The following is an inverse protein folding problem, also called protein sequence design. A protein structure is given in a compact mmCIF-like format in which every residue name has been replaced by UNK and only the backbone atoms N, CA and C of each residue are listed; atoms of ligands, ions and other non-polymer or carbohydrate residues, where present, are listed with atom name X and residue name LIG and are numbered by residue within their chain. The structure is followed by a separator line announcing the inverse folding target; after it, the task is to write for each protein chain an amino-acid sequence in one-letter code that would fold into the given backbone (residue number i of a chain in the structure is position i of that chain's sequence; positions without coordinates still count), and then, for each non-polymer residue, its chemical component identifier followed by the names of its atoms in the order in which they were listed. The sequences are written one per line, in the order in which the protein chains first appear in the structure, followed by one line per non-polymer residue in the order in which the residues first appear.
data_IF_784310080368
#
_entry.id   IF_784310080368
#
_cell.length_a   1.000
_cell.length_b   1.000
_cell.length_c   1.000
_cell.angle_alpha   90.00
_cell.angle_beta   90.00
_cell.angle_gamma   90.00
#
_symmetry.space_group_name_H-M   'P 1'
#
loop_
_entity.id
_entity.type
_entity.pdbx_description
1 polymer ?
#
# COMPACT_ATOMS: atom_id res chain seq x y z
N UNK A 1 -13.82 -10.77 28.88
CA UNK A 1 -15.16 -11.50 28.85
C UNK A 1 -15.48 -11.85 27.18
N UNK A 2 -15.74 -10.55 26.48
CA UNK A 2 -15.87 -10.25 25.05
C UNK A 2 -14.92 -11.32 23.99
N UNK A 3 -13.58 -11.22 24.42
CA UNK A 3 -12.46 -11.46 23.60
C UNK A 3 -12.51 -13.16 23.67
N UNK A 4 -12.45 -13.45 24.89
CA UNK A 4 -12.46 -14.74 24.80
C UNK A 4 -13.50 -15.76 24.83
N UNK A 5 -15.04 -15.23 24.60
CA UNK A 5 -16.20 -15.76 24.00
C UNK A 5 -16.04 -15.98 22.36
N UNK A 6 -15.18 -14.70 22.14
CA UNK A 6 -15.30 -14.60 20.23
C UNK A 6 -14.27 -15.82 19.99
N UNK A 7 -12.96 -15.78 20.35
CA UNK A 7 -12.27 -16.39 20.40
C UNK A 7 -12.30 -18.31 20.65
N UNK A 8 -13.20 -18.21 21.45
CA UNK A 8 -13.82 -19.87 21.72
C UNK A 8 -14.80 -20.44 20.26
N UNK A 9 -15.48 -18.96 20.26
CA UNK A 9 -16.67 -19.29 18.84
C UNK A 9 -15.62 -19.75 17.64
N UNK A 10 -14.78 -18.75 17.28
CA UNK A 10 -14.06 -19.26 16.36
C UNK A 10 -13.11 -20.17 16.15
N UNK A 11 -12.16 -20.91 17.05
CA UNK A 11 -11.76 -22.54 17.62
C UNK A 11 -12.77 -23.34 17.51
N UNK A 12 -14.02 -23.27 18.07
CA UNK A 12 -14.89 -23.84 17.21
C UNK A 12 -15.57 -24.02 15.85
N UNK A 13 -15.17 -22.93 14.89
CA UNK A 13 -15.43 -22.91 13.47
C UNK A 13 -14.04 -23.48 13.01
N UNK A 14 -13.43 -23.56 13.54
CA UNK A 14 -11.75 -23.87 12.67
C UNK A 14 -11.80 -24.97 11.71
N UNK A 15 -11.25 -25.03 10.81
CA UNK A 15 -11.12 -26.06 9.74
C UNK A 15 -10.24 -27.24 10.65
N UNK A 16 -10.54 -28.10 10.69
CA UNK A 16 -10.14 -29.60 11.25
C UNK A 16 -8.71 -29.93 10.82
N UNK A 17 -8.42 -29.42 9.74
CA UNK A 17 -7.05 -29.83 9.10
C UNK A 17 -6.19 -28.98 9.56
N UNK A 18 -6.57 -27.91 9.94
CA UNK A 18 -5.65 -26.29 10.53
C UNK A 18 -6.15 -25.53 11.04
N UNK A 19 -6.70 -25.48 12.29
CA UNK A 19 -7.00 -25.09 13.22
C UNK A 19 -6.46 -23.78 13.29
N UNK A 20 -5.19 -23.79 13.68
CA UNK A 20 -4.68 -22.63 13.98
C UNK A 20 -3.90 -21.36 12.77
N UNK A 21 -3.57 -22.19 11.33
CA UNK A 21 -3.67 -20.91 10.56
C UNK A 21 -5.56 -20.29 10.23
N UNK A 22 -6.40 -21.15 10.53
CA UNK A 22 -7.51 -19.86 10.42
C UNK A 22 -7.54 -19.07 11.51
N UNK A 23 -7.46 -19.15 12.76
CA UNK A 23 -7.61 -18.56 13.87
C UNK A 23 -6.32 -17.34 13.26
N UNK A 24 -5.34 -17.61 13.09
CA UNK A 24 -4.58 -16.67 12.53
C UNK A 24 -4.96 -15.71 11.77
N UNK A 25 -5.40 -15.78 10.61
CA UNK A 25 -5.96 -15.47 9.61
C UNK A 25 -7.22 -14.48 10.22
N UNK A 26 -8.28 -15.29 10.79
CA UNK A 26 -9.21 -14.46 11.54
C UNK A 26 -8.74 -13.49 13.05
N UNK A 27 -7.44 -13.09 13.88
CA UNK A 27 -6.80 -12.51 14.40
C UNK A 27 -6.27 -11.37 13.69
N UNK A 28 -5.85 -11.40 12.47
CA UNK A 28 -5.25 -10.67 11.17
C UNK A 28 -6.35 -10.06 10.71
N UNK A 29 -7.13 -10.16 10.36
CA UNK A 29 -8.45 -9.57 9.39
C UNK A 29 -9.02 -8.73 10.65
N UNK A 30 -9.62 -9.08 12.00
CA UNK A 30 -9.76 -8.25 13.03
C UNK A 30 -8.98 -7.04 13.63
N UNK A 31 -7.30 -7.41 13.26
CA UNK A 31 -6.48 -6.19 13.59
C UNK A 31 -6.30 -5.76 12.15
N UNK A 32 -6.62 -5.72 11.34
CA UNK A 32 -6.59 -4.89 10.41
C UNK A 32 -7.88 -3.96 10.39
N UNK A 33 -8.89 -4.86 10.59
CA UNK A 33 -10.04 -3.62 10.61
C UNK A 33 -10.13 -2.62 12.10
N UNK A 34 -9.70 -3.13 13.25
CA UNK A 34 -9.58 -1.99 13.97
C UNK A 34 -8.40 -1.35 13.90
N UNK A 35 -7.58 -1.10 13.26
CA UNK A 35 -6.75 0.06 12.63
C UNK A 35 -7.18 0.77 11.65
N UNK A 36 -7.90 -0.38 10.84
CA UNK A 36 -8.86 0.98 10.11
C UNK A 36 -9.78 1.61 10.51
N UNK A 37 -10.63 1.11 11.86
CA UNK A 37 -11.19 2.15 12.15
C UNK A 37 -10.73 3.20 13.31
N UNK A 38 -8.88 3.16 13.71
CA UNK A 38 -8.39 3.96 14.32
C UNK A 38 -8.05 5.00 12.95
N UNK A 39 -7.70 4.79 11.75
CA UNK A 39 -7.27 5.68 10.90
C UNK A 39 -8.56 6.57 10.83
N UNK A 40 -10.03 6.20 10.68
CA UNK A 40 -11.60 6.93 10.29
C UNK A 40 -11.40 7.72 11.33
N UNK A 41 -11.56 7.35 12.25
CA UNK A 41 -11.07 8.32 13.67
C UNK A 41 -10.23 9.32 14.14
N UNK A 42 -8.83 9.15 13.37
CA UNK A 42 -7.75 9.58 14.03
C UNK A 42 -8.17 11.47 13.35
N UNK A 43 -7.45 12.19 14.29
CA UNK A 43 -7.11 13.44 14.80
C UNK A 43 -6.08 14.29 14.54
N UNK A 44 -5.26 13.74 14.16
CA UNK A 44 -3.82 14.05 14.80
C UNK A 44 -3.04 15.33 13.83
N UNK A 45 -3.43 15.85 12.68
CA UNK A 45 -3.17 16.39 11.99
C UNK A 45 -4.44 17.42 11.15
N UNK A 46 -4.06 18.47 10.48
CA UNK A 46 -4.80 19.51 9.99
C UNK A 46 -5.16 19.15 8.84
N UNK A 47 -4.55 17.75 7.88
CA UNK A 47 -5.20 17.42 7.52
C UNK A 47 -6.52 16.53 7.16
N UNK A 48 -6.85 16.01 8.71
CA UNK A 48 -8.12 15.48 8.80
C UNK A 48 -9.20 15.44 8.01
N UNK A 49 -9.29 15.25 7.11
CA UNK A 49 -10.35 15.19 6.09
C UNK A 49 -11.06 13.91 5.96
N UNK A 50 -11.11 13.83 4.13
CA UNK A 50 -11.48 12.36 3.63
C UNK A 50 -9.91 11.77 3.86
N UNK A 51 -10.70 10.54 4.21
CA UNK A 51 -9.37 9.51 4.52
C UNK A 51 -9.82 7.89 3.85
N UNK A 52 -8.34 7.00 3.55
CA UNK A 52 -8.64 6.14 2.59
C UNK A 52 -8.24 5.01 3.93
N UNK A 53 -8.48 3.25 3.88
CA UNK A 53 -8.35 2.66 4.81
C UNK A 53 -7.36 1.44 3.71
N UNK A 54 -7.22 0.93 4.95
CA UNK A 54 -6.07 -0.40 4.67
C UNK A 54 -6.74 -1.76 4.34
N UNK A 55 -6.23 -2.16 2.93
CA UNK A 55 -7.83 -3.02 2.10
C UNK A 55 -6.59 -4.17 1.58
N UNK A 56 -6.95 -5.37 1.41
CA UNK A 56 -6.61 -6.32 0.75
C UNK A 56 -6.77 -7.47 1.86
N UNK A 57 -6.15 -8.61 1.52
CA UNK A 57 -6.16 -10.17 2.11
C UNK A 57 -4.57 -9.49 3.26
N UNK A 58 -4.89 -9.44 4.77
CA UNK A 58 -4.09 -9.40 6.36
C UNK A 58 -3.29 -10.77 5.72
N UNK A 59 -3.46 -11.66 4.66
CA UNK A 59 -2.25 -12.56 4.93
C UNK A 59 -1.47 -12.80 3.17
N UNK A 60 -1.52 -11.49 3.11
CA UNK A 60 -0.88 -11.15 1.55
C UNK A 60 0.52 -10.98 1.43
N UNK A 61 1.27 -11.83 0.32
CA UNK A 61 2.65 -11.96 0.38
C UNK A 61 3.26 -11.02 -0.21
N UNK A 62 2.64 -10.01 -0.81
CA UNK A 62 2.95 -8.30 -1.49
C UNK A 62 2.12 -7.77 -0.66
N UNK A 63 2.74 -6.61 -0.25
CA UNK A 63 2.21 -5.31 0.77
C UNK A 63 2.56 -4.26 -0.80
N UNK A 64 1.86 -3.76 -1.04
CA UNK A 64 1.54 -2.43 -1.91
C UNK A 64 1.46 -0.77 -1.44
N UNK A 65 2.32 -0.21 -0.92
CA UNK A 65 2.39 1.13 -0.20
C UNK A 65 2.85 2.05 -0.93
N UNK A 66 1.93 3.03 -1.21
CA UNK A 66 1.87 4.42 -1.39
C UNK A 66 1.71 5.54 -1.02
N UNK A 67 2.14 6.73 -1.26
CA UNK A 67 2.28 8.34 -0.59
C UNK A 67 0.98 8.63 0.21
N UNK A 68 -0.38 8.81 -0.44
CA UNK A 68 -1.43 9.41 -0.06
C UNK A 68 -2.34 9.33 -1.08
N UNK A 69 -3.29 9.08 -0.30
CA UNK A 69 -4.99 9.56 -1.56
C UNK A 69 -4.69 10.74 -2.38
N UNK A 70 -5.08 10.10 -3.71
CA UNK A 70 -4.58 11.35 -4.67
C UNK A 70 -6.00 12.10 -4.99
N UNK A 71 -7.52 11.59 -4.32
CA UNK A 71 -8.38 12.44 -4.98
C UNK A 71 -9.62 12.60 -4.10
N UNK A 72 -10.55 14.12 -4.14
CA UNK A 72 -10.71 14.48 -2.83
C UNK A 72 -12.50 13.71 -2.79
N UNK A 73 -12.29 13.02 -3.78
CA UNK A 73 -13.86 12.20 -3.95
C UNK A 73 -13.10 10.52 -4.31
N UNK A 74 -12.26 10.45 -3.48
CA UNK A 74 -12.05 8.93 -3.48
C UNK A 74 -12.64 8.22 -2.30
N UNK A 75 -13.57 6.81 -2.95
CA UNK A 75 -13.70 5.87 -2.39
C UNK A 75 -13.04 5.40 -1.21
N UNK A 76 -13.68 5.49 0.11
CA UNK A 76 -12.86 5.09 1.36
C UNK A 76 -12.48 3.94 1.40
N UNK A 77 -13.22 3.09 0.54
CA UNK A 77 -13.26 1.04 0.52
C UNK A 77 -12.57 1.07 -0.83
N UNK A 78 -11.46 2.11 -1.59
CA UNK A 78 -11.11 2.20 -2.94
C UNK A 78 -9.74 2.50 -2.54
N UNK A 79 -8.49 1.47 -2.29
CA UNK A 79 -7.35 1.43 -2.19
C UNK A 79 -6.58 2.53 -3.02
N UNK A 80 -5.79 2.81 -2.18
CA UNK A 80 -4.54 3.77 -2.75
C UNK A 80 -4.67 5.08 -3.19
N UNK A 81 -5.54 4.77 -4.86
CA UNK A 81 -6.12 5.42 -5.99
C UNK A 81 -7.55 6.11 -6.37
N UNK A 82 -7.50 7.04 -7.28
CA UNK A 82 -8.99 6.96 -8.05
C UNK A 82 -8.71 6.29 -8.71
N UNK A 83 -9.84 5.48 -9.67
CA UNK A 83 -10.06 4.78 -10.83
C UNK A 83 -9.35 5.27 -11.94
N UNK A 84 -8.56 6.31 -12.10
CA UNK A 84 -7.87 6.90 -13.31
C UNK A 84 -5.85 6.49 -12.51
N UNK A 85 -6.25 6.75 -11.67
CA UNK A 85 -5.16 6.70 -11.10
C UNK A 85 -4.21 5.01 -11.24
N UNK A 86 -5.33 4.25 -11.17
CA UNK A 86 -4.87 2.93 -10.94
C UNK A 86 -4.86 2.26 -12.03
N UNK A 87 -5.16 2.85 -13.00
CA UNK A 87 -4.98 2.07 -14.28
C UNK A 87 -4.08 1.68 -15.02
N UNK A 88 -2.76 2.27 -14.88
CA UNK A 88 -1.20 1.62 -15.09
C UNK A 88 -1.18 0.53 -14.18
N UNK A 89 -1.68 0.74 -12.92
CA UNK A 89 -0.91 -0.31 -11.44
C UNK A 89 -2.11 -1.63 -11.99
N UNK A 90 -3.34 -1.64 -12.33
CA UNK A 90 -4.27 -2.57 -12.69
C UNK A 90 -4.16 -3.23 -13.80
N UNK A 91 -3.61 -2.55 -15.15
CA UNK A 91 -2.86 -3.18 -16.12
C UNK A 91 -1.76 -4.26 -15.88
N UNK A 92 -0.76 -3.51 -15.32
CA UNK A 92 0.47 -3.87 -14.91
C UNK A 92 0.36 -5.08 -14.09
N UNK A 93 -0.71 -5.65 -13.21
CA UNK A 93 -0.91 -6.58 -12.17
C UNK A 93 -1.81 -7.92 -13.32
N UNK A 94 -2.46 -7.17 -14.10
CA UNK A 94 -3.23 -8.26 -14.74
C UNK A 94 -2.19 -8.86 -15.92
N UNK A 95 -1.95 -7.88 -16.64
CA UNK A 95 -0.04 -8.54 -17.07
C UNK A 95 0.21 -9.34 -16.40
N UNK A 96 0.91 -9.70 -15.41
CA UNK A 96 0.91 -10.48 -14.12
C UNK A 96 0.42 -11.78 -13.88
N UNK A 97 -0.67 -11.48 -14.18
CA UNK A 97 -2.36 -12.40 -13.22
C UNK A 97 -2.18 -12.23 -12.24
N UNK A 98 -1.50 -11.66 -11.59
CA UNK A 98 -1.68 -11.69 -10.12
C UNK A 98 -3.12 -11.98 -9.50
N UNK A 99 -2.45 -12.67 -8.09
CA UNK A 99 -3.65 -13.39 -7.42
C UNK A 99 -4.22 -11.63 -6.63
N UNK A 100 -5.21 -11.77 -6.50
CA UNK A 100 -5.81 -10.45 -5.48
C UNK A 100 -5.52 -10.64 -4.11
N UNK A 101 -5.58 -12.18 -4.06
CA UNK A 101 -5.81 -12.41 -2.21
C UNK A 101 -4.14 -12.83 -2.04
N UNK A 102 -2.98 -12.06 -2.98
CA UNK A 102 -1.42 -12.71 -2.28
C UNK A 102 -1.43 -10.79 -2.16
N UNK A 103 -2.65 -9.63 -2.43
CA UNK A 103 -1.88 -7.92 -2.14
C UNK A 103 -2.53 -7.70 -1.07
N UNK A 104 -1.81 -6.50 -0.67
CA UNK A 104 -2.58 -5.81 0.68
C UNK A 104 -1.76 -4.20 -0.14
N UNK A 105 -3.18 -3.29 0.02
CA UNK A 105 -2.97 -2.19 0.02
C UNK A 105 -2.86 -0.92 1.06
N UNK A 106 -2.18 -0.51 1.18
CA UNK A 106 -1.76 0.95 1.68
C UNK A 106 -1.24 2.53 1.85
N UNK A 107 -1.15 2.99 1.85
CA UNK A 107 -0.58 4.35 2.26
C UNK A 107 0.39 5.00 3.46
N UNK A 108 1.49 5.79 3.42
CA UNK A 108 1.94 5.83 4.38
C UNK A 108 1.04 7.44 5.07
N UNK A 109 0.45 7.85 4.23
CA UNK A 109 -0.58 8.92 4.51
C UNK A 109 -2.13 8.54 4.15
N UNK A 110 -2.61 8.65 5.41
CA UNK A 110 -4.29 8.35 5.30
C UNK A 110 -5.08 9.54 4.61
N UNK A 111 -4.74 10.84 5.04
CA UNK A 111 -5.37 11.28 4.56
C UNK A 111 -5.33 11.94 3.26
N UNK A 112 -6.08 12.69 2.71
CA UNK A 112 -5.81 13.56 1.78
C UNK A 112 -5.31 14.95 1.47
N UNK A 113 -3.95 15.00 1.35
CA UNK A 113 -3.37 16.49 1.34
C UNK A 113 -3.87 17.11 0.75
N UNK A 114 -4.43 18.69 1.07
CA UNK A 114 -4.20 19.69 0.49
C UNK A 114 -3.90 21.10 1.04
N UNK A 115 -4.41 22.20 0.50
CA UNK A 115 -3.71 23.45 0.71
C UNK A 115 -5.14 24.02 0.36
N UNK A 116 -4.93 25.28 0.75
CA UNK A 116 -5.93 26.47 0.34
C UNK A 116 -5.56 27.29 -0.31
N UNK A 117 -6.30 27.60 -1.03
CA UNK A 117 -6.04 28.48 -2.40
C UNK A 117 -7.29 29.49 -2.54
N UNK A 118 -7.21 30.76 -2.61
CA UNK A 118 -8.16 31.90 -2.62
C UNK A 118 -9.75 31.45 -1.50
N UNK A 119 -9.52 30.68 -1.04
CA UNK A 119 -10.95 29.87 -0.52
C UNK A 119 -11.04 28.63 -0.54
N UNK A 120 -10.73 27.65 -2.05
CA UNK A 120 -11.06 26.33 -2.14
C UNK A 120 -9.62 25.56 -1.88
N UNK A 121 -9.95 24.15 -1.75
CA UNK A 121 -9.06 23.05 -1.14
C UNK A 121 -8.72 22.50 -2.16
N UNK A 122 -7.48 23.14 -2.66
CA UNK A 122 -6.78 22.70 -3.97
C UNK A 122 -5.63 21.07 -3.14
N UNK A 123 -5.81 19.67 -4.02
CA UNK A 123 -4.54 18.58 -3.57
C UNK A 123 -3.63 19.35 -4.16
N UNK A 124 -2.68 18.53 -2.79
CA UNK A 124 -0.97 18.49 -3.11
C UNK A 124 -0.51 16.87 -2.67
N UNK A 125 0.91 16.94 -2.70
CA UNK A 125 1.70 15.97 -2.44
C UNK A 125 1.83 16.19 -0.66
N UNK A 126 2.10 15.01 -0.52
CA UNK A 126 2.15 14.74 1.16
C UNK A 126 3.17 15.67 1.63
N UNK A 127 3.81 15.47 2.58
CA UNK A 127 4.95 15.71 3.34
C UNK A 127 5.12 14.81 4.45
N UNK A 128 6.46 14.43 4.26
CA UNK A 128 7.25 13.90 5.00
C UNK A 128 7.04 14.12 6.53
N UNK A 129 6.57 14.98 7.35
CA UNK A 129 6.24 15.17 8.53
C UNK A 129 4.39 14.10 8.91
N UNK A 130 3.99 14.91 7.98
CA UNK A 130 2.60 14.00 7.79
C UNK A 130 2.63 12.48 7.47
N UNK A 131 3.81 12.12 6.80
CA UNK A 131 4.26 10.43 6.63
C UNK A 131 4.47 9.91 8.59
N UNK A 132 5.25 11.09 9.15
CA UNK A 132 5.84 10.77 10.66
C UNK A 132 4.47 10.62 11.11
N UNK A 133 3.27 11.52 11.18
CA UNK A 133 2.69 11.40 12.01
C UNK A 133 1.42 10.51 11.45
N UNK A 134 1.22 9.67 10.57
CA UNK A 134 0.76 8.07 9.87
C UNK A 134 1.31 7.59 10.07
N UNK A 135 2.95 7.44 10.72
CA UNK A 135 3.88 5.98 10.91
C UNK A 135 3.49 4.99 11.39
N UNK A 136 3.09 5.51 12.83
CA UNK A 136 2.36 4.11 14.05
C UNK A 136 0.78 3.03 12.72
N UNK A 137 0.03 3.84 11.82
CA UNK A 137 -0.34 2.87 11.22
C UNK A 137 0.04 2.05 10.09
N UNK A 138 0.96 2.61 9.27
CA UNK A 138 1.87 2.01 8.55
C UNK A 138 2.30 1.18 9.16
N UNK A 139 3.10 0.88 10.59
CA UNK A 139 4.18 -0.05 10.91
C UNK A 139 3.62 -1.12 11.51
N UNK A 140 2.09 -0.74 12.13
CA UNK A 140 1.29 -1.65 12.45
C UNK A 140 1.00 -3.15 11.24
N UNK A 141 0.46 -2.00 10.07
CA UNK A 141 -0.19 -3.12 8.96
C UNK A 141 1.10 -3.96 8.42
N UNK A 142 1.94 -3.60 8.75
CA UNK A 142 3.44 -4.24 8.31
C UNK A 142 3.76 -5.49 9.22
N UNK A 143 3.65 -4.97 10.63
CA UNK A 143 3.32 -6.25 11.32
C UNK A 143 2.44 -6.85 11.88
N UNK A 144 1.33 -6.73 11.43
CA UNK A 144 -0.21 -7.67 11.09
C UNK A 144 -0.32 -8.54 9.90
N UNK A 145 0.04 -7.80 8.98
CA UNK A 145 0.42 -8.29 7.27
C UNK A 145 1.52 -9.60 7.26
N UNK A 146 2.73 -9.28 7.57
CA UNK A 146 3.53 -9.75 7.62
C UNK A 146 4.47 -10.16 5.93
N UNK A 147 4.49 -9.44 5.17
CA UNK A 147 4.57 -9.62 3.78
C UNK A 147 5.82 -10.09 3.57
N UNK A 148 5.98 -11.22 2.57
CA UNK A 148 7.11 -11.38 2.33
C UNK A 148 8.06 -10.41 1.09
N UNK A 149 7.15 -9.31 0.40
CA UNK A 149 7.88 -7.82 -0.30
C UNK A 149 6.80 -7.11 -0.01
N UNK A 150 7.77 -5.68 -0.20
CA UNK A 150 7.23 -4.88 0.36
C UNK A 150 7.29 -3.90 -1.09
N UNK A 151 6.28 -3.68 -1.80
CA UNK A 151 6.48 -2.59 -3.20
C UNK A 151 5.87 -0.78 -2.55
N UNK A 152 7.08 -0.25 -2.51
CA UNK A 152 6.85 1.24 -2.06
C UNK A 152 6.53 2.52 -3.43
N UNK A 153 5.66 2.78 -3.45
CA UNK A 153 5.22 3.70 -5.02
C UNK A 153 5.02 5.06 -4.37
N UNK A 154 6.22 5.98 -5.31
CA UNK A 154 6.37 7.40 -4.77
C UNK A 154 7.03 7.84 -4.13
N UNK A 155 7.93 9.20 -4.26
CA UNK A 155 8.87 9.42 -3.39
C UNK A 155 8.36 9.70 -1.85
N UNK A 156 7.18 9.95 -1.24
CA UNK A 156 6.84 10.32 -0.17
C UNK A 156 7.11 9.05 0.33
N UNK A 157 6.39 7.99 -0.18
CA UNK A 157 6.55 6.46 0.52
C UNK A 157 7.85 5.13 0.54
N UNK A 158 9.14 5.90 -0.05
CA UNK A 158 10.43 5.45 -0.38
C UNK A 158 11.11 6.25 0.77
N UNK A 159 10.87 7.74 0.65
CA UNK A 159 11.38 8.48 1.61
C UNK A 159 11.26 7.92 3.17
N UNK A 160 10.21 8.04 3.49
CA UNK A 160 9.20 7.51 4.92
C UNK A 160 10.04 6.38 5.05
N UNK A 161 10.41 5.25 4.86
CA UNK A 161 11.18 3.87 5.41
C UNK A 161 12.93 4.02 4.55
N UNK A 162 13.59 5.09 3.90
CA UNK A 162 14.36 4.96 3.65
C UNK A 162 15.14 6.32 4.58
N UNK A 163 14.96 6.66 5.78
CA UNK A 163 15.12 7.90 5.86
C UNK A 163 15.79 8.89 5.18
N UNK A 164 15.30 9.46 4.55
CA UNK A 164 15.40 10.32 3.44
C UNK A 164 16.44 10.06 2.65
N UNK A 165 17.14 9.23 2.67
CA UNK A 165 18.81 8.49 1.80
C UNK A 165 18.27 8.53 0.35
N UNK A 166 18.81 9.49 -0.10
CA UNK A 166 18.47 9.77 -1.88
C UNK A 166 17.07 9.39 -2.57
N UNK A 167 17.21 10.15 -3.74
CA UNK A 167 16.02 10.66 -4.21
C UNK A 167 15.07 8.63 -5.23
N UNK A 168 14.17 9.24 -5.24
CA UNK A 168 13.40 7.99 -5.47
C UNK A 168 14.33 7.26 -6.98
N UNK A 169 14.23 8.79 -7.76
CA UNK A 169 14.51 8.69 -9.02
C UNK A 169 16.06 7.89 -9.19
N UNK A 170 16.64 8.18 -8.33
CA UNK A 170 18.28 7.29 -8.28
C UNK A 170 18.08 6.22 -7.55
N UNK A 171 16.82 5.69 -7.15
CA UNK A 171 16.85 4.45 -6.48
C UNK A 171 15.28 3.31 -6.65
N UNK A 172 14.96 3.62 -7.71
CA UNK A 172 14.11 3.10 -7.97
C UNK A 172 14.20 1.67 -8.75
N UNK A 173 13.71 0.39 -8.52
CA UNK A 173 14.13 -0.48 -8.87
C UNK A 173 15.54 -1.29 -8.44
N UNK A 174 15.89 -0.56 -7.24
CA UNK A 174 17.24 -1.06 -6.89
C UNK A 174 15.86 -1.87 -5.02
N UNK A 175 16.47 -3.38 -4.36
CA UNK A 175 15.81 -3.56 -3.75
C UNK A 175 16.64 -3.19 -2.26
N UNK A 176 16.25 -2.67 -1.04
CA UNK A 176 16.30 -2.26 0.35
C UNK A 176 15.59 -3.36 1.13
N UNK A 177 15.48 -2.75 2.21
CA UNK A 177 14.87 -3.39 3.12
C UNK A 177 14.03 -2.88 4.30
N UNK A 178 12.85 -3.02 4.69
CA UNK A 178 11.95 -2.71 5.44
C UNK A 178 11.33 -3.25 6.75
N UNK A 179 12.29 -2.83 7.88
CA UNK A 179 12.06 -3.80 8.98
C UNK A 179 12.38 -5.42 8.76
N UNK A 180 13.36 -5.40 7.70
CA UNK A 180 13.63 -6.85 7.60
C UNK A 180 13.06 -7.11 6.08
N UNK A 181 12.10 -6.93 6.15
CA UNK A 181 11.42 -7.47 4.96
C UNK A 181 11.86 -6.57 3.26
N UNK A 182 12.22 -7.78 1.99
CA UNK A 182 12.55 -7.11 1.15
C UNK A 182 11.36 -6.10 0.65
N UNK A 183 11.89 -4.86 0.31
CA UNK A 183 11.87 -3.92 -0.36
C UNK A 183 12.20 -3.41 -1.93
N UNK A 184 10.95 -2.95 -2.89
CA UNK A 184 11.58 -2.36 -4.16
C UNK A 184 10.42 -0.99 -4.22
N UNK A 185 11.26 0.08 -4.51
CA UNK A 185 10.64 1.65 -4.88
C UNK A 185 10.41 2.02 -6.39
N UNK A 186 9.03 2.24 -6.77
CA UNK A 186 8.53 2.87 -8.11
C UNK A 186 8.08 3.85 -8.24
N UNK A 187 7.95 4.16 -9.19
CA UNK A 187 6.91 5.36 -9.52
C UNK A 187 5.45 5.75 -9.00
N UNK A 188 4.56 6.25 -8.48
CA UNK A 188 3.53 6.45 -8.16
C UNK A 188 2.64 6.37 -9.47
N UNK A 189 1.59 5.79 -9.29
CA UNK A 189 0.97 5.48 -10.90
C UNK A 189 0.00 6.74 -11.28
N UNK A 190 -0.23 7.96 -10.42
CA UNK A 190 -0.68 9.17 -10.93
C UNK A 190 0.22 10.41 -11.36
N UNK A 191 1.76 9.75 -11.37
CA UNK A 191 3.08 10.53 -12.09
C UNK A 191 2.39 10.25 -13.39
N UNK A 192 2.48 8.92 -14.17
CA UNK A 192 2.13 9.47 -15.15
C UNK A 192 0.73 10.22 -15.95
N UNK A 193 -0.34 9.68 -15.29
CA UNK A 193 -1.12 10.68 -15.48
C UNK A 193 -0.80 12.42 -15.06
N UNK A 194 0.01 13.05 -14.62
CA UNK A 194 0.12 14.43 -14.66
C UNK A 194 1.35 14.87 -15.61
N UNK A 195 2.11 13.25 -15.98
CA UNK A 195 3.23 13.49 -17.08
C UNK A 195 2.29 13.68 -18.56
N UNK A 196 1.17 13.43 -18.42
CA UNK A 196 -0.01 13.32 -19.85
C UNK A 196 0.02 14.67 -20.43
N UNK A 197 0.59 14.93 -22.02
CA UNK A 197 0.65 15.83 -22.40
C UNK A 197 1.81 16.96 -21.91
N UNK A 198 2.78 16.97 -21.11
CA UNK A 198 3.84 17.75 -20.54
C UNK A 198 4.98 17.19 -21.17
N UNK A 199 5.17 16.06 -21.42
CA UNK A 199 6.54 15.28 -21.75
C UNK A 199 6.66 14.88 -22.99
N UNK A 200 7.96 14.53 -23.15
CA UNK A 200 8.38 13.52 -24.22
C UNK A 200 7.86 12.70 -24.01
N UNK A 201 6.67 12.00 -25.47
CA UNK A 201 5.99 10.77 -25.19
C UNK A 201 7.14 9.44 -25.15
N UNK A 202 8.07 9.40 -25.63
CA UNK A 202 9.13 8.30 -25.30
C UNK A 202 9.87 8.49 -23.98
N UNK A 203 10.36 9.73 -23.06
CA UNK A 203 10.59 9.15 -21.80
C UNK A 203 9.25 8.71 -21.33
N UNK A 204 7.99 9.27 -21.06
CA UNK A 204 7.19 8.51 -20.85
C UNK A 204 6.76 7.19 -20.97
N UNK A 205 6.83 6.57 -22.09
CA UNK A 205 6.52 5.36 -22.16
C UNK A 205 8.19 4.45 -21.74
N UNK A 206 9.29 5.03 -21.69
CA UNK A 206 10.52 4.28 -20.84
C UNK A 206 9.98 4.10 -19.65
N UNK A 207 9.28 4.93 -18.60
CA UNK A 207 9.32 5.47 -17.75
C UNK A 207 7.99 4.09 -17.29
N UNK A 208 7.08 4.37 -17.83
CA UNK A 208 5.62 3.19 -17.69
C UNK A 208 6.46 1.80 -17.39
N UNK A 209 7.67 1.52 -18.67
CA UNK A 209 8.33 -0.19 -18.63
C UNK A 209 9.13 -0.21 -17.23
N UNK A 210 9.95 0.63 -16.85
CA UNK A 210 10.18 0.50 -15.85
C UNK A 210 9.28 0.57 -14.47
N UNK A 211 8.14 1.15 -14.42
CA UNK A 211 7.38 1.04 -13.66
C UNK A 211 6.83 -0.92 -13.37
N UNK A 212 6.81 -1.19 -14.62
CA UNK A 212 6.01 -2.82 -14.80
C UNK A 212 7.56 -3.30 -14.92
N UNK A 213 8.62 -3.02 -14.99
CA UNK A 213 9.78 -3.90 -14.56
C UNK A 213 10.11 -3.97 -13.22
N UNK A 214 9.96 -3.10 -12.72
CA UNK A 214 10.15 -2.59 -10.87
C UNK A 214 9.16 -3.98 -9.85
N UNK A 215 7.34 -3.77 -10.69
CA UNK A 215 6.73 -4.29 -10.16
C UNK A 215 7.07 -6.02 -10.28
N UNK A 216 7.75 -6.48 -11.49
CA UNK A 216 7.47 -7.76 -12.05
C UNK A 216 9.25 -8.19 -11.18
N UNK A 217 9.95 -7.33 -10.64
CA UNK A 217 11.11 -7.55 -10.11
C UNK A 217 10.56 -8.62 -8.50
N UNK A 218 9.65 -7.70 -8.03
CA UNK A 218 8.94 -8.11 -6.57
C UNK A 218 8.00 -9.34 -6.95
N UNK A 219 7.66 -9.58 -7.78
CA UNK A 219 6.89 -10.61 -8.18
C UNK A 219 7.56 -11.80 -8.36
N UNK A 220 9.07 -11.81 -9.19
CA UNK A 220 9.80 -13.18 -9.69
C UNK A 220 10.57 -13.11 -8.41
N UNK A 221 11.00 -11.80 -7.46
CA UNK A 221 11.73 -12.66 -6.03
C UNK A 221 10.67 -13.58 -5.76
N UNK A 222 9.29 -13.08 -5.04
CA UNK A 222 8.48 -14.40 -4.53
C UNK A 222 8.52 -15.82 -5.18
N UNK A 223 8.26 -16.06 -6.46
CA UNK A 223 8.88 -16.89 -7.23
C UNK A 223 9.63 -17.88 -7.07
N UNK A 224 10.73 -17.27 -7.02
CA UNK A 224 12.09 -17.84 -6.94
C UNK A 224 12.22 -18.26 -5.44
N UNK A 225 11.75 -17.71 -4.51
CA UNK A 225 11.88 -18.01 -3.04
C UNK A 225 11.43 -18.36 -2.55
N UNK A 226 9.68 -18.39 -3.09
CA UNK A 226 8.87 -19.00 -2.23
C UNK A 226 7.96 -19.51 -3.63
N UNK A 227 8.35 -20.83 -4.33
CA UNK A 227 7.83 -21.73 -5.28
C UNK A 227 6.41 -22.32 -4.92
N UNK A 228 6.15 -22.64 -3.70
CA UNK A 228 4.82 -23.05 -3.51
C UNK A 228 3.44 -22.31 -3.37
N UNK A 229 4.10 -20.78 -3.50
CA UNK A 229 3.15 -19.72 -3.20
C UNK A 229 2.54 -19.02 -4.62
N UNK A 230 0.97 -19.52 -4.62
CA UNK A 230 -0.19 -18.96 -5.99
C UNK A 230 -0.37 -17.97 -5.86
N UNK A 231 0.98 -17.21 -6.55
CA UNK A 231 0.54 -15.77 -6.92
C UNK A 231 -0.01 -15.02 -7.80
N UNK A 232 -0.03 -16.23 -8.86
CA UNK A 232 -1.49 -16.16 -10.32
C UNK A 232 -2.62 -16.50 -9.85
#
# INVERSE_FOLDING_TARGET
MMEEHFILELVKKANPDNPLQFVRNIVKDYSIEKLNNQILNCKDCEICGNKTIFHGDSNASIMIIGSSPTCFESNINKALYDDKDNDILDQTLAMLKANKKQLFFANVVNCIPYKTLGGEKVQRIATINEAKNCSLFINHAIEIVQPLVIITMGAIAYSHFNNNSGSLLQNRGNWFSIKGIPAIATYEPSYFIQMEGIKDEELLIQQQYEFIDDITKAFNYIKENHPNLNLY
#
